data_IF_932628767702
#
_entry.id   IF_932628767702
#
_cell.length_a   1.000
_cell.length_b   1.000
_cell.length_c   1.000
_cell.angle_alpha   90.00
_cell.angle_beta   90.00
_cell.angle_gamma   90.00
#
_symmetry.space_group_name_H-M   'P 1'
#
loop_
_entity.id
_entity.type
_entity.pdbx_description
1 polymer ?
#
# COMPACT_ATOMS: atom_id res chain seq x y z
N UNK A 1 31.09 24.94 -5.20
CA UNK A 1 30.31 24.95 -7.08
C UNK A 1 30.96 24.41 -7.77
N UNK A 2 31.72 23.99 -7.82
CA UNK A 2 32.61 23.16 -9.61
C UNK A 2 32.32 21.81 -10.08
N UNK A 3 31.15 21.05 -9.43
CA UNK A 3 30.75 20.04 -10.00
C UNK A 3 30.05 20.11 -10.92
N UNK A 4 29.54 20.93 -11.27
CA UNK A 4 28.59 20.25 -13.05
C UNK A 4 29.72 20.99 -13.85
N UNK A 5 30.35 21.98 -13.57
CA UNK A 5 31.47 21.68 -14.96
C UNK A 5 32.71 20.44 -14.68
N UNK A 6 32.42 19.10 -14.21
CA UNK A 6 33.13 17.85 -14.53
C UNK A 6 32.55 17.20 -15.50
N UNK A 7 31.17 17.38 -16.07
CA UNK A 7 30.98 16.72 -17.27
C UNK A 7 31.92 17.24 -18.35
N UNK A 8 32.32 18.80 -18.76
CA UNK A 8 32.93 19.07 -19.50
C UNK A 8 34.60 18.83 -19.27
N UNK A 9 35.03 17.38 -18.38
CA UNK A 9 36.67 17.40 -18.36
C UNK A 9 37.23 17.24 -19.53
N UNK A 10 38.05 17.76 -19.97
CA UNK A 10 38.59 18.25 -21.66
C UNK A 10 39.81 16.58 -21.21
N UNK A 11 40.03 16.47 -20.02
CA UNK A 11 40.87 15.39 -20.63
C UNK A 11 40.27 13.89 -21.10
N UNK A 12 38.93 14.14 -21.21
CA UNK A 12 38.33 12.79 -21.79
C UNK A 12 37.91 13.08 -23.22
N UNK A 13 38.63 13.36 -24.13
CA UNK A 13 38.54 13.81 -25.10
C UNK A 13 38.56 12.26 -25.55
N UNK A 14 38.17 12.09 -27.32
CA UNK A 14 38.78 11.42 -28.13
C UNK A 14 39.93 11.70 -28.88
N UNK A 15 40.73 10.45 -28.84
CA UNK A 15 41.92 10.49 -29.49
C UNK A 15 41.48 10.65 -31.11
N UNK A 16 41.54 11.72 -31.77
CA UNK A 16 41.71 12.22 -33.15
C UNK A 16 40.46 13.33 -33.53
N UNK A 17 39.18 13.22 -32.24
CA UNK A 17 38.47 14.32 -32.46
C UNK A 17 38.73 14.99 -30.99
N UNK A 18 39.22 16.66 -30.59
CA UNK A 18 39.18 17.31 -29.85
C UNK A 18 37.31 17.95 -29.29
N UNK A 19 36.62 18.00 -30.06
CA UNK A 19 35.23 18.31 -29.75
C UNK A 19 34.15 17.28 -28.98
N UNK A 20 35.04 15.95 -28.87
CA UNK A 20 34.01 14.94 -28.50
C UNK A 20 34.59 14.17 -27.23
N UNK A 21 33.66 14.62 -25.89
CA UNK A 21 34.05 13.76 -25.13
C UNK A 21 33.60 12.33 -24.70
N UNK A 22 34.09 11.57 -23.95
CA UNK A 22 34.06 10.36 -23.94
C UNK A 22 33.25 10.63 -22.17
N UNK A 23 32.18 9.92 -22.21
CA UNK A 23 31.44 10.53 -20.63
C UNK A 23 30.83 9.06 -20.70
N UNK A 24 31.19 8.65 -19.39
CA UNK A 24 30.67 7.52 -18.84
C UNK A 24 29.67 8.22 -17.75
N UNK A 25 28.47 7.74 -18.14
CA UNK A 25 27.16 8.48 -17.61
C UNK A 25 27.44 8.10 -15.92
N UNK A 26 27.59 6.40 -15.97
CA UNK A 26 26.72 6.11 -14.66
C UNK A 26 28.17 6.29 -13.72
N UNK A 27 28.90 7.25 -13.93
CA UNK A 27 30.22 7.93 -13.21
C UNK A 27 29.50 9.19 -12.36
N UNK A 28 28.87 9.53 -12.82
CA UNK A 28 28.10 10.75 -12.41
C UNK A 28 26.57 10.59 -11.14
N UNK A 29 26.23 11.94 -10.50
CA UNK A 29 24.86 11.50 -9.94
C UNK A 29 23.66 11.80 -10.60
N UNK A 30 22.93 11.69 -10.99
CA UNK A 30 21.40 11.63 -11.34
C UNK A 30 21.10 12.62 -12.21
N UNK A 31 21.46 13.89 -10.88
CA UNK A 31 21.50 15.44 -11.27
C UNK A 31 22.01 15.79 -12.53
N UNK A 32 23.18 15.15 -12.66
CA UNK A 32 23.78 15.61 -13.84
C UNK A 32 23.79 14.70 -14.99
N UNK A 33 23.33 13.74 -14.91
CA UNK A 33 22.94 12.47 -15.91
C UNK A 33 21.59 13.50 -16.45
N UNK A 34 20.98 13.63 -16.09
CA UNK A 34 19.67 14.83 -16.61
C UNK A 34 20.50 15.97 -17.38
N UNK A 35 21.43 16.44 -16.85
CA UNK A 35 22.34 17.66 -17.87
C UNK A 35 22.71 17.00 -19.21
N UNK A 36 23.19 16.01 -18.92
CA UNK A 36 23.77 15.34 -20.36
C UNK A 36 23.18 14.38 -20.71
N UNK A 37 22.17 13.77 -20.41
CA UNK A 37 20.51 13.59 -21.17
C UNK A 37 20.52 14.84 -21.64
N UNK A 38 20.45 16.26 -21.60
CA UNK A 38 19.61 17.10 -22.42
C UNK A 38 20.57 17.63 -23.52
N UNK A 39 22.13 17.55 -23.17
CA UNK A 39 23.58 18.05 -23.94
C UNK A 39 23.33 17.04 -25.09
N UNK A 40 22.81 15.70 -25.34
CA UNK A 40 23.10 14.77 -26.18
C UNK A 40 21.72 14.75 -26.86
N UNK A 41 20.63 15.19 -26.45
CA UNK A 41 19.54 15.75 -26.93
C UNK A 41 19.51 16.34 -28.74
N UNK A 42 20.58 17.49 -27.61
CA UNK A 42 20.60 18.69 -28.19
C UNK A 42 21.41 18.39 -29.57
N UNK A 43 22.38 17.94 -29.69
CA UNK A 43 23.04 17.40 -30.65
C UNK A 43 23.08 16.04 -31.37
N UNK A 44 21.49 15.55 -30.90
CA UNK A 44 21.67 13.78 -31.71
C UNK A 44 20.75 14.40 -32.92
N UNK A 45 20.54 13.48 -33.66
CA UNK A 45 19.88 13.21 -34.88
C UNK A 45 18.31 13.03 -34.38
N UNK A 46 17.35 13.60 -35.35
CA UNK A 46 16.34 13.29 -35.45
C UNK A 46 15.44 12.11 -35.12
N UNK A 47 16.08 10.99 -35.44
CA UNK A 47 15.39 9.64 -34.86
C UNK A 47 15.89 9.23 -33.66
N UNK A 48 17.12 9.74 -33.32
CA UNK A 48 17.39 9.54 -31.58
C UNK A 48 17.12 10.36 -30.53
N UNK A 49 16.89 11.93 -30.86
CA UNK A 49 15.62 12.58 -30.39
C UNK A 49 14.09 12.16 -30.09
N UNK A 50 13.43 11.49 -31.27
CA UNK A 50 12.33 10.72 -31.15
C UNK A 50 12.40 9.45 -30.60
N UNK A 51 13.09 8.69 -30.24
CA UNK A 51 13.36 7.65 -29.82
C UNK A 51 13.64 8.18 -27.99
N UNK A 52 14.68 9.00 -27.70
CA UNK A 52 14.65 9.85 -26.26
C UNK A 52 13.54 10.06 -26.03
N UNK A 53 12.57 10.97 -26.58
CA UNK A 53 11.39 11.74 -26.55
C UNK A 53 10.48 10.32 -25.67
N UNK A 54 10.51 9.68 -26.70
CA UNK A 54 9.15 8.37 -26.31
C UNK A 54 10.24 7.53 -25.30
N UNK A 55 11.51 7.27 -24.91
CA UNK A 55 11.68 7.00 -23.96
C UNK A 55 11.38 7.70 -22.38
N UNK A 56 11.78 8.99 -22.66
CA UNK A 56 10.77 9.55 -21.21
C UNK A 56 9.53 9.56 -21.35
N UNK A 57 8.84 9.37 -22.13
CA UNK A 57 7.19 9.22 -21.64
C UNK A 57 7.23 7.93 -21.24
N UNK A 58 7.55 6.72 -21.24
CA UNK A 58 7.60 5.32 -21.20
C UNK A 58 8.43 5.66 -19.55
N UNK A 59 9.32 6.23 -19.26
CA UNK A 59 9.68 6.35 -17.96
C UNK A 59 8.53 7.29 -17.39
N UNK A 60 7.98 8.23 -17.18
CA UNK A 60 7.12 8.67 -16.93
C UNK A 60 6.29 8.10 -16.41
N UNK A 61 5.34 7.51 -17.21
CA UNK A 61 4.49 6.74 -16.86
C UNK A 61 5.02 5.17 -16.22
N UNK A 62 6.17 4.42 -16.05
CA UNK A 62 6.69 3.86 -15.20
C UNK A 62 6.44 4.29 -13.13
N UNK A 63 6.92 5.05 -13.28
CA UNK A 63 6.88 6.06 -12.28
C UNK A 63 5.43 6.15 -11.59
N UNK A 64 4.49 6.97 -12.67
CA UNK A 64 3.39 7.34 -11.97
C UNK A 64 2.74 5.53 -11.72
N UNK A 65 3.20 4.89 -12.72
CA UNK A 65 2.46 3.08 -12.13
C UNK A 65 3.01 2.54 -10.82
N UNK A 66 4.43 3.05 -10.36
CA UNK A 66 5.10 2.48 -9.52
C UNK A 66 4.53 3.34 -7.90
N UNK A 67 4.67 4.60 -8.21
CA UNK A 67 3.11 5.81 -7.75
C UNK A 67 2.09 5.21 -6.92
N UNK A 68 1.31 4.31 -7.90
CA UNK A 68 0.12 3.95 -7.73
C UNK A 68 0.09 2.52 -7.15
N UNK A 69 0.64 1.71 -7.30
CA UNK A 69 1.50 0.44 -6.96
C UNK A 69 1.62 0.71 -5.25
N UNK A 70 2.80 1.67 -4.91
CA UNK A 70 2.96 2.40 -3.53
C UNK A 70 1.47 2.60 -3.19
N UNK A 71 0.83 3.14 -3.54
CA UNK A 71 -0.81 3.38 -3.04
C UNK A 71 -1.55 2.75 -2.80
N UNK A 72 -1.96 1.41 -3.35
CA UNK A 72 -2.80 0.42 -3.41
C UNK A 72 -2.34 -0.15 -2.37
N UNK A 73 -0.79 -0.64 -2.13
CA UNK A 73 -0.31 -1.27 -1.15
C UNK A 73 -0.50 -0.89 0.30
N UNK A 74 -0.71 0.46 0.33
CA UNK A 74 -0.71 1.34 1.65
C UNK A 74 -2.47 1.08 2.39
N UNK A 75 -3.12 1.52 0.81
CA UNK A 75 -4.49 0.89 1.51
C UNK A 75 -5.02 -0.05 1.49
N UNK A 76 -4.58 -1.40 0.89
CA UNK A 76 -4.46 -2.70 1.30
C UNK A 76 -4.32 -3.24 2.89
N UNK A 77 -3.10 -2.08 3.04
CA UNK A 77 -2.74 -2.62 4.64
C UNK A 77 -3.61 -1.98 5.75
N UNK A 78 -4.23 -0.55 5.51
CA UNK A 78 -5.31 0.12 6.35
C UNK A 78 -6.31 -0.81 6.58
N UNK A 79 -6.87 -1.24 5.18
CA UNK A 79 -8.17 -2.19 5.28
C UNK A 79 -7.77 -3.63 5.83
N UNK A 80 -6.51 -4.36 6.05
CA UNK A 80 -5.78 -5.31 6.23
C UNK A 80 -6.34 -5.18 8.27
N UNK A 81 -5.22 -4.11 8.35
CA UNK A 81 -6.08 -3.75 10.10
C UNK A 81 -7.48 -3.16 10.48
N UNK A 82 -7.86 -2.70 9.78
CA UNK A 82 -9.59 -2.73 9.61
C UNK A 82 -10.24 -3.64 9.84
N UNK A 83 -10.26 -4.99 9.27
CA UNK A 83 -10.84 -6.12 8.83
C UNK A 83 -10.17 -6.72 10.64
N UNK A 84 -8.81 -6.84 10.84
CA UNK A 84 -8.47 -7.42 11.92
C UNK A 84 -9.63 -6.71 13.33
N UNK A 85 -9.69 -5.19 13.52
CA UNK A 85 -10.29 -4.66 14.46
C UNK A 85 -11.84 -5.43 14.42
N UNK A 86 -12.21 -5.49 13.23
CA UNK A 86 -13.66 -5.94 12.76
C UNK A 86 -13.23 -7.76 13.48
N UNK A 87 -13.09 -8.25 12.99
CA UNK A 87 -12.76 -9.92 13.53
C UNK A 87 -12.71 -9.86 15.01
N UNK A 88 -11.85 -8.80 15.69
CA UNK A 88 -11.82 -9.10 17.18
C UNK A 88 -13.11 -8.67 17.95
N UNK A 89 -14.02 -7.57 17.24
CA UNK A 89 -15.13 -7.27 17.88
C UNK A 89 -15.98 -8.26 17.65
N UNK A 90 -16.02 -8.54 16.61
CA UNK A 90 -17.45 -10.08 16.12
C UNK A 90 -16.94 -11.04 17.00
N UNK A 91 -15.47 -11.36 17.57
CA UNK A 91 -15.62 -12.04 18.77
C UNK A 91 -16.09 -11.68 20.04
N UNK A 92 -15.48 -10.87 20.57
CA UNK A 92 -16.05 -10.35 21.55
C UNK A 92 -17.72 -10.27 21.69
N UNK A 93 -18.44 -9.98 20.53
CA UNK A 93 -19.88 -9.66 20.49
C UNK A 93 -20.61 -11.44 20.85
N UNK A 94 -19.81 -11.81 19.86
CA UNK A 94 -20.02 -13.82 19.91
C UNK A 94 -19.87 -14.38 21.25
N UNK A 95 -18.82 -14.06 22.22
CA UNK A 95 -18.79 -14.22 23.43
C UNK A 95 -19.90 -13.72 24.25
N UNK A 96 -19.97 -12.08 24.24
CA UNK A 96 -21.67 -11.53 24.85
C UNK A 96 -22.79 -12.10 24.97
N UNK A 97 -22.76 -12.73 23.23
CA UNK A 97 -24.08 -13.65 22.92
C UNK A 97 -24.11 -14.63 23.97
N UNK A 98 -23.11 -15.44 23.88
CA UNK A 98 -23.28 -16.82 24.83
C UNK A 98 -23.25 -16.90 25.61
N UNK A 99 -22.61 -15.48 26.39
CA UNK A 99 -23.03 -15.47 28.44
C UNK A 99 -24.67 -15.06 28.21
N UNK A 100 -24.96 -14.31 26.93
CA UNK A 100 -26.75 -13.83 27.55
C UNK A 100 -27.64 -14.86 27.20
N UNK A 101 -27.27 -15.94 26.32
CA UNK A 101 -28.29 -17.09 26.35
C UNK A 101 -27.80 -18.31 27.34
N UNK A 102 -26.67 -17.86 27.89
CA UNK A 102 -26.57 -18.96 29.20
C UNK A 102 -27.56 -18.16 30.27
N UNK A 103 -27.26 -17.22 30.54
CA UNK A 103 -28.26 -16.33 31.49
C UNK A 103 -29.93 -16.32 31.15
N UNK A 104 -29.77 -16.30 30.00
CA UNK A 104 -32.09 -16.85 29.72
C UNK A 104 -32.15 -18.38 30.22
N UNK A 105 -31.18 -19.23 29.99
CA UNK A 105 -31.26 -20.60 29.93
C UNK A 105 -31.69 -20.49 31.69
N UNK A 106 -31.20 -20.37 32.17
CA UNK A 106 -31.37 -20.21 34.05
C UNK A 106 -32.22 -19.79 34.03
N UNK A 107 -32.85 -18.14 33.84
CA UNK A 107 -33.65 -17.59 34.11
C UNK A 107 -34.81 -18.54 33.72
N UNK A 108 -35.15 -19.20 32.51
CA UNK A 108 -36.12 -20.26 32.02
C UNK A 108 -36.37 -21.57 33.12
N UNK A 109 -34.92 -21.67 34.13
CA UNK A 109 -35.46 -22.30 35.02
C UNK A 109 -35.46 -22.25 35.95
N UNK A 110 -35.29 -21.36 36.75
CA UNK A 110 -35.75 -20.53 37.61
C UNK A 110 -37.22 -20.74 37.43
N UNK A 111 -37.88 -19.73 36.55
CA UNK A 111 -39.71 -20.10 35.97
C UNK A 111 -40.13 -21.20 36.35
N UNK A 112 -39.19 -22.36 35.83
CA UNK A 112 -40.08 -23.27 35.80
C UNK A 112 -40.23 -23.79 37.02
N UNK A 113 -38.67 -24.12 37.65
CA UNK A 113 -38.71 -24.12 39.10
C UNK A 113 -40.02 -23.31 39.87
N UNK A 114 -40.32 -22.15 39.90
CA UNK A 114 -41.56 -21.13 40.59
C UNK A 114 -42.52 -21.93 40.43
N UNK A 115 -43.01 -21.67 38.92
CA UNK A 115 -44.58 -22.24 37.91
C UNK A 115 -44.59 -23.98 39.01
N UNK A 116 -43.29 -24.65 39.09
CA UNK A 116 -43.95 -25.89 39.56
C UNK A 116 -44.02 -25.64 41.25
N UNK A 117 -43.73 -25.32 41.66
CA UNK A 117 -43.99 -24.46 43.27
C UNK A 117 -44.83 -24.04 43.58
N UNK A 118 -45.37 -23.32 42.34
CA UNK A 118 -46.84 -22.36 42.88
C UNK A 118 -48.47 -23.26 42.16
N UNK A 119 -47.96 -24.44 41.82
CA UNK A 119 -49.62 -25.48 41.49
C UNK A 119 -49.81 -25.70 42.86
N UNK A 120 -51.03 -25.11 42.97
CA UNK A 120 -51.87 -25.24 44.38
C UNK A 120 -52.33 -26.82 44.18
N UNK A 121 -52.32 -26.99 45.94
CA UNK A 121 -52.80 -28.34 46.39
C UNK A 121 -54.31 -27.99 46.27
N UNK A 122 -55.34 -27.93 45.26
CA UNK A 122 -56.45 -28.31 45.40
C UNK A 122 -57.02 -28.77 44.80
N UNK A 123 -57.52 -30.23 44.47
CA UNK A 123 -59.22 -30.42 44.17
C UNK A 123 -59.16 -32.01 44.91
N UNK A 124 -59.64 -32.41 46.13
CA UNK A 124 -60.45 -33.71 46.55
C UNK A 124 -61.02 -33.22 48.20
N UNK A 125 -62.16 -31.95 47.60
CA UNK A 125 -63.10 -31.80 49.06
C UNK A 125 -64.63 -31.65 47.50
N UNK A 126 -65.27 -32.76 47.91
CA UNK A 126 -66.39 -32.83 47.41
C UNK A 126 -66.82 -34.23 47.18
N UNK A 127 -67.66 -34.80 47.78
CA UNK A 127 -69.07 -35.44 48.06
C UNK A 127 -68.89 -36.93 47.45
#
# INVERSE_FOLDING_TARGET
TERLLAVFDQHRKVEGDEHILDIDEDTYPEEYRKVIRWLNRAVSESVIRRTMDVEDEILAELEDMERRIAGMGKTIEENAKALEKNAKVIEENAKALEEKDRTLAEKDRLIAELQGSQRPISTESGS
#
